data_IF_052742760598
#
_entry.id   IF_052742760598
#
_cell.length_a   1.000
_cell.length_b   1.000
_cell.length_c   1.000
_cell.angle_alpha   90.00
_cell.angle_beta   90.00
_cell.angle_gamma   90.00
#
_symmetry.space_group_name_H-M   'P 1'
#
loop_
_entity.id
_entity.type
_entity.pdbx_description
1 polymer ?
#
# COMPACT_ATOMS: atom_id res chain seq x y z
N UNK A 1 13.22 -19.79 16.33
CA UNK A 1 12.05 -18.64 15.47
C UNK A 1 11.18 -19.34 14.27
N UNK A 2 9.98 -19.33 14.29
CA UNK A 2 8.84 -19.54 12.98
C UNK A 2 9.11 -18.43 12.41
N UNK A 3 9.90 -18.88 10.90
CA UNK A 3 10.20 -18.07 9.63
C UNK A 3 8.37 -17.60 8.94
N UNK A 4 8.51 -16.76 8.74
CA UNK A 4 7.10 -16.10 7.97
C UNK A 4 7.04 -15.76 6.64
N UNK A 5 6.10 -16.08 5.61
CA UNK A 5 6.30 -15.62 4.25
C UNK A 5 4.83 -14.66 4.16
N UNK A 6 5.55 -13.12 4.00
CA UNK A 6 3.85 -12.19 4.03
C UNK A 6 4.13 -11.30 2.56
N UNK A 7 2.96 -10.98 1.63
CA UNK A 7 3.10 -10.27 0.76
C UNK A 7 1.59 -9.17 1.24
N UNK A 8 1.98 -8.42 0.28
CA UNK A 8 1.06 -7.23 0.72
C UNK A 8 0.55 -7.35 -1.09
N UNK A 9 -0.85 -6.39 -1.11
CA UNK A 9 -1.18 -6.35 -2.34
C UNK A 9 -2.24 -5.41 -2.07
N UNK A 10 -2.85 -4.76 -3.33
CA UNK A 10 -3.52 -3.46 -3.06
C UNK A 10 -4.59 -3.98 -2.92
N UNK A 11 -5.35 -2.61 -2.34
CA UNK A 11 -7.07 -2.59 -1.52
C UNK A 11 -8.05 -2.81 -2.56
N UNK A 12 -9.33 -3.40 -3.20
CA UNK A 12 -10.21 -4.11 -4.08
C UNK A 12 -9.62 -5.48 -4.30
N UNK A 13 -9.18 -6.05 -3.86
CA UNK A 13 -8.73 -7.42 -4.17
C UNK A 13 -9.66 -8.74 -2.96
N UNK A 14 -10.38 -9.86 -4.00
CA UNK A 14 -11.09 -10.32 -2.97
C UNK A 14 -10.13 -10.96 -2.30
N UNK A 15 -10.88 -11.04 -0.88
CA UNK A 15 -10.46 -11.60 0.90
C UNK A 15 -10.29 -13.48 0.46
N UNK A 16 -11.43 -13.61 -0.13
CA UNK A 16 -12.13 -14.76 -0.18
C UNK A 16 -11.91 -15.75 -1.73
N UNK A 17 -10.60 -15.97 -2.42
CA UNK A 17 -10.32 -17.42 -1.69
C UNK A 17 -8.38 -17.11 -1.48
N UNK A 18 -8.36 -15.70 -1.20
CA UNK A 18 -6.99 -15.41 -1.15
C UNK A 18 -5.82 -14.83 -2.16
N UNK A 19 -5.55 -14.70 -1.77
CA UNK A 19 -3.80 -14.93 -2.80
C UNK A 19 -3.21 -15.92 -2.97
N UNK A 20 -2.25 -16.17 -4.52
CA UNK A 20 -1.94 -17.13 -4.28
C UNK A 20 -0.27 -16.77 -4.86
N UNK A 21 1.03 -17.37 -4.53
CA UNK A 21 2.07 -17.66 -5.16
C UNK A 21 2.82 -18.31 -5.72
N UNK A 22 3.24 -18.14 -7.29
CA UNK A 22 4.34 -18.95 -7.84
C UNK A 22 5.45 -18.94 -7.79
N UNK A 23 6.89 -19.83 -7.29
CA UNK A 23 8.01 -19.65 -7.58
C UNK A 23 8.13 -20.44 -9.07
N UNK A 24 8.88 -19.00 -9.50
CA UNK A 24 9.06 -19.53 -11.10
C UNK A 24 8.06 -20.39 -12.23
N UNK A 25 7.89 -21.64 -12.04
CA UNK A 25 6.76 -22.49 -12.87
C UNK A 25 6.36 -23.45 -11.74
N UNK A 26 6.51 -23.31 -10.58
CA UNK A 26 5.79 -24.29 -9.27
C UNK A 26 4.51 -24.19 -9.48
N UNK A 27 3.76 -25.42 -8.94
CA UNK A 27 2.29 -24.77 -8.71
C UNK A 27 2.07 -24.15 -7.64
N UNK A 28 0.80 -22.85 -7.95
CA UNK A 28 0.85 -21.49 -6.79
C UNK A 28 0.21 -22.35 -5.73
N UNK A 29 0.83 -21.88 -4.56
CA UNK A 29 0.86 -22.20 -3.28
C UNK A 29 -0.37 -21.18 -2.62
N UNK A 30 -1.26 -21.13 -2.09
CA UNK A 30 -2.60 -20.91 -1.29
C UNK A 30 -2.29 -19.51 -0.05
N UNK A 31 -2.23 -18.79 -0.12
CA UNK A 31 -2.07 -17.34 1.03
C UNK A 31 -3.38 -16.77 1.26
N UNK A 32 -3.47 -17.31 2.35
CA UNK A 32 -4.93 -16.85 3.18
C UNK A 32 -4.65 -14.90 3.68
N UNK A 33 -5.15 -14.05 3.59
CA UNK A 33 -5.57 -12.90 4.13
C UNK A 33 -5.81 -13.04 5.69
N UNK A 34 -4.59 -12.17 6.19
CA UNK A 34 -4.51 -12.00 7.77
C UNK A 34 -4.85 -10.89 8.42
N UNK A 35 -4.73 -9.25 7.30
CA UNK A 35 -5.08 -8.13 8.00
C UNK A 35 -5.27 -7.43 6.69
N UNK A 36 -6.42 -6.63 6.82
CA UNK A 36 -6.06 -5.47 5.52
C UNK A 36 -6.47 -4.22 6.62
N UNK A 37 -5.58 -3.30 5.64
CA UNK A 37 -5.36 -1.98 6.36
C UNK A 37 -5.74 -0.93 5.06
N UNK A 38 -6.05 0.08 5.49
CA UNK A 38 -6.62 1.30 4.12
C UNK A 38 -5.77 1.25 3.06
N UNK A 39 -4.50 1.12 2.97
CA UNK A 39 -3.13 1.25 2.08
C UNK A 39 -2.79 -0.45 1.43
N UNK A 40 -3.10 -1.37 2.34
CA UNK A 40 -3.04 -2.61 1.78
C UNK A 40 -3.72 -4.05 2.48
N UNK A 41 -3.87 -5.15 1.71
CA UNK A 41 -3.82 -6.30 2.43
C UNK A 41 -3.16 -7.51 2.35
N UNK A 42 -2.47 -8.10 3.35
CA UNK A 42 -1.55 -8.57 3.90
C UNK A 42 -2.05 -10.08 3.95
N UNK A 43 -1.10 -10.58 3.22
CA UNK A 43 -1.71 -12.44 2.97
C UNK A 43 -0.60 -13.24 3.46
N UNK A 44 -0.07 -14.38 4.31
CA UNK A 44 0.55 -14.96 4.95
C UNK A 44 0.81 -16.26 4.77
N UNK A 45 1.79 -17.08 4.88
CA UNK A 45 1.91 -18.21 5.92
C UNK A 45 3.18 -18.53 6.36
N UNK A 46 2.86 -19.22 7.37
CA UNK A 46 4.32 -20.14 8.11
C UNK A 46 5.21 -20.76 6.81
N UNK A 47 6.53 -20.64 6.58
CA UNK A 47 7.53 -21.26 6.11
C UNK A 47 8.47 -22.15 6.70
N UNK A 48 8.78 -22.90 6.05
CA UNK A 48 9.94 -23.97 6.82
C UNK A 48 11.54 -23.45 5.66
N UNK A 49 12.72 -23.94 6.42
CA UNK A 49 14.03 -24.16 5.43
C UNK A 49 13.61 -24.46 4.21
N UNK A 50 13.38 -25.25 4.03
CA UNK A 50 12.98 -25.57 2.64
C UNK A 50 12.30 -24.72 1.73
N UNK A 51 11.36 -24.40 1.91
CA UNK A 51 10.73 -22.71 0.93
C UNK A 51 11.70 -21.99 1.25
N UNK A 52 12.19 -21.43 1.79
CA UNK A 52 13.39 -20.39 1.92
C UNK A 52 14.26 -20.60 1.17
N UNK A 53 15.01 -21.60 0.92
CA UNK A 53 16.12 -22.31 -0.20
C UNK A 53 15.88 -22.39 -1.43
N UNK A 54 14.38 -22.65 -1.70
CA UNK A 54 13.85 -22.79 -3.17
C UNK A 54 13.72 -21.16 -3.52
N UNK A 55 13.04 -20.22 -2.76
CA UNK A 55 12.81 -19.15 -2.82
C UNK A 55 14.27 -18.16 -3.00
N UNK A 56 15.58 -18.79 -2.50
CA UNK A 56 17.07 -18.20 -2.80
C UNK A 56 17.38 -18.91 -4.07
N UNK A 57 16.69 -19.81 -4.90
CA UNK A 57 17.21 -20.30 -5.64
C UNK A 57 16.91 -19.76 -7.11
N UNK A 58 15.41 -19.36 -6.78
CA UNK A 58 14.10 -18.98 -7.95
C UNK A 58 14.58 -16.93 -8.53
N UNK A 59 14.07 -17.61 -9.56
CA UNK A 59 14.25 -16.13 -10.93
C UNK A 59 13.26 -15.22 -10.83
N UNK A 60 12.38 -15.68 -10.43
CA UNK A 60 10.70 -14.92 -10.26
C UNK A 60 9.98 -15.36 -9.22
N UNK A 61 9.31 -14.92 -8.57
CA UNK A 61 8.17 -14.83 -7.52
C UNK A 61 7.00 -13.88 -8.06
N UNK A 62 5.51 -15.01 -8.24
CA UNK A 62 4.28 -14.57 -9.13
C UNK A 62 3.23 -14.17 -8.26
N UNK A 63 3.12 -12.99 -7.51
CA UNK A 63 1.93 -12.92 -6.88
C UNK A 63 0.51 -12.93 -7.93
N UNK A 64 -0.47 -13.98 -7.48
CA UNK A 64 -1.59 -13.76 -8.01
C UNK A 64 -2.34 -13.11 -6.93
N UNK A 65 -3.30 -12.03 -7.29
CA UNK A 65 -4.49 -11.78 -6.68
C UNK A 65 -5.87 -11.49 -7.63
N UNK A 66 -6.82 -11.87 -7.11
CA UNK A 66 -8.19 -11.87 -7.69
C UNK A 66 -8.82 -10.55 -7.42
N UNK A 67 -9.39 -9.61 -8.27
CA UNK A 67 -9.48 -8.34 -8.56
C UNK A 67 -11.21 -8.72 -8.30
N UNK A 68 -12.37 -7.55 -7.59
CA UNK A 68 -13.76 -7.71 -7.40
C UNK A 68 -14.35 -8.20 -8.68
N UNK A 69 -13.84 -7.41 -10.44
CA UNK A 69 -14.75 -7.98 -11.13
C UNK A 69 -14.18 -9.14 -12.03
N UNK A 70 -13.55 -10.18 -10.84
CA UNK A 70 -13.51 -11.70 -11.63
C UNK A 70 -12.28 -11.56 -12.45
N UNK A 71 -10.84 -10.79 -12.15
CA UNK A 71 -9.92 -10.96 -12.97
C UNK A 71 -8.64 -10.74 -12.20
N UNK A 72 -7.81 -12.05 -12.32
CA UNK A 72 -7.19 -11.88 -11.51
C UNK A 72 -5.64 -11.24 -12.42
N UNK A 73 -4.57 -10.42 -11.38
CA UNK A 73 -3.88 -9.66 -11.56
C UNK A 73 -2.62 -10.49 -11.23
N UNK A 74 -1.31 -10.28 -11.88
CA UNK A 74 -0.21 -11.20 -12.06
C UNK A 74 0.86 -9.89 -11.06
N UNK A 75 1.66 -9.92 -10.39
CA UNK A 75 2.64 -8.84 -9.85
C UNK A 75 3.67 -9.92 -10.01
N UNK A 76 4.84 -9.80 -10.95
CA UNK A 76 6.23 -10.35 -10.69
C UNK A 76 7.22 -9.69 -10.46
N UNK A 77 7.78 -10.45 -9.15
CA UNK A 77 8.84 -9.77 -8.85
C UNK A 77 10.65 -10.62 -9.00
N UNK A 78 11.59 -9.92 -9.13
CA UNK A 78 12.54 -10.79 -9.27
C UNK A 78 13.75 -11.52 -8.28
N UNK A 79 13.83 -12.31 -8.10
CA UNK A 79 14.19 -13.28 -6.87
C UNK A 79 16.15 -13.38 -6.78
N UNK A 80 16.54 -12.49 -7.98
CA UNK A 80 18.08 -13.30 -8.40
C UNK A 80 19.12 -12.86 -7.02
N UNK A 81 18.25 -12.08 -6.27
CA UNK A 81 19.54 -10.94 -5.30
C UNK A 81 19.01 -11.23 -3.72
N UNK A 82 17.77 -12.69 -4.10
CA UNK A 82 16.84 -12.55 -2.73
C UNK A 82 18.00 -13.24 -1.97
N UNK A 83 18.79 -14.18 -2.27
CA UNK A 83 19.68 -14.96 -1.60
C UNK A 83 20.95 -14.35 -0.69
N UNK A 84 21.41 -13.24 -1.22
CA UNK A 84 21.99 -11.88 -0.93
C UNK A 84 21.30 -10.98 0.02
N UNK A 85 20.26 -10.58 -0.36
CA UNK A 85 19.37 -9.53 0.92
C UNK A 85 18.81 -11.00 1.91
N UNK A 86 18.71 -11.92 1.66
CA UNK A 86 18.62 -12.78 3.07
C UNK A 86 19.93 -13.54 3.83
N UNK A 87 21.10 -13.88 3.56
CA UNK A 87 22.30 -14.17 3.73
C UNK A 87 23.10 -12.88 4.24
N UNK A 88 22.98 -11.45 3.71
CA UNK A 88 23.94 -10.46 3.99
C UNK A 88 23.43 -10.18 6.01
N UNK A 89 24.38 -9.13 6.03
CA UNK A 89 24.52 -8.50 7.20
C UNK A 89 22.88 -7.84 7.31
N UNK A 90 22.53 -7.88 8.83
CA UNK A 90 21.25 -6.85 9.33
C UNK A 90 21.63 -5.58 8.90
N UNK A 91 20.54 -5.10 8.03
CA UNK A 91 21.15 -3.70 8.06
C UNK A 91 21.02 -2.82 9.08
N UNK A 92 22.25 -1.91 9.30
CA UNK A 92 22.64 -1.48 11.12
C UNK A 92 21.25 -0.31 10.93
N UNK A 93 20.73 0.05 12.28
CA UNK A 93 19.49 0.97 12.69
C UNK A 93 20.43 2.07 12.10
N UNK A 94 20.78 2.39 12.84
CA UNK A 94 21.90 3.85 13.06
C UNK A 94 22.11 4.14 11.41
N UNK A 95 23.30 3.26 10.82
CA UNK A 95 23.14 4.06 9.39
C UNK A 95 22.05 4.00 9.06
N UNK A 96 20.87 3.40 8.81
CA UNK A 96 19.80 3.51 7.84
C UNK A 96 18.80 5.00 8.56
N UNK A 97 18.87 4.98 10.26
CA UNK A 97 18.48 6.37 10.38
C UNK A 97 19.12 7.51 9.63
N UNK A 98 20.16 7.32 9.89
CA UNK A 98 21.24 8.80 9.56
C UNK A 98 21.24 8.96 8.09
N UNK A 99 20.98 7.96 7.37
CA UNK A 99 21.09 8.09 5.60
C UNK A 99 19.55 8.54 5.25
N UNK A 100 18.49 7.92 5.86
CA UNK A 100 17.36 8.72 5.80
C UNK A 100 16.92 10.23 6.41
N UNK A 101 17.33 10.28 7.31
CA UNK A 101 17.73 11.58 7.63
C UNK A 101 18.00 12.68 7.20
N UNK A 102 19.88 12.56 6.28
CA UNK A 102 20.20 13.03 5.21
C UNK A 102 19.32 13.25 4.21
N UNK A 103 18.28 12.25 3.40
CA UNK A 103 18.03 12.31 2.57
C UNK A 103 16.69 13.31 2.80
N UNK A 104 16.18 13.02 3.96
CA UNK A 104 15.14 13.94 3.93
C UNK A 104 15.50 15.69 4.82
N UNK A 105 16.75 15.99 4.66
CA UNK A 105 17.12 17.48 4.85
C UNK A 105 17.52 18.08 3.13
N UNK A 106 18.33 16.99 2.51
CA UNK A 106 18.05 17.03 0.77
C UNK A 106 16.90 17.36 0.25
N UNK A 107 15.78 16.79 0.20
CA UNK A 107 14.24 16.57 0.42
C UNK A 107 13.88 18.18 0.25
N UNK A 108 13.98 18.71 1.80
CA UNK A 108 13.42 19.85 2.24
C UNK A 108 14.41 21.32 1.53
N UNK A 109 15.71 20.81 1.14
CA UNK A 109 16.09 21.72 1.04
C UNK A 109 16.03 22.29 -1.04
N UNK A 110 15.80 20.65 -2.04
CA UNK A 110 14.97 21.14 -2.82
C UNK A 110 13.62 21.78 -3.16
N UNK A 111 13.22 21.12 -2.14
CA UNK A 111 11.85 21.68 -1.87
C UNK A 111 11.88 23.30 -1.57
N UNK A 112 12.70 23.86 -0.27
CA UNK A 112 12.68 25.03 -1.12
C UNK A 112 13.08 25.98 -1.94
N UNK A 113 14.45 25.38 -2.68
CA UNK A 113 14.80 26.00 -3.86
C UNK A 113 13.81 26.04 -4.79
N UNK A 114 12.53 24.98 -4.90
CA UNK A 114 11.94 24.78 -6.16
C UNK A 114 10.99 25.99 -5.75
N UNK A 115 10.45 26.17 -4.63
CA UNK A 115 9.68 27.02 -4.22
C UNK A 115 9.63 28.64 -3.76
N UNK A 116 11.39 29.02 -4.05
CA UNK A 116 11.71 30.20 -4.54
C UNK A 116 12.04 30.32 -5.90
N UNK A 117 12.07 29.27 -6.64
CA UNK A 117 12.20 29.66 -7.86
C UNK A 117 10.99 29.80 -9.09
N UNK A 118 9.48 29.55 -8.26
CA UNK A 118 8.90 29.14 -8.76
C UNK A 118 7.79 30.53 -8.49
N UNK A 119 8.38 31.26 -7.63
CA UNK A 119 8.29 32.63 -7.20
C UNK A 119 8.00 34.08 -8.09
N UNK A 120 6.80 33.74 -9.49
CA UNK A 120 6.79 35.00 -10.12
C UNK A 120 6.33 36.01 -9.48
N UNK A 121 6.38 37.53 -9.72
CA UNK A 121 6.25 38.44 -8.85
C UNK A 121 4.82 38.45 -7.74
N UNK A 122 4.51 39.17 -6.77
CA UNK A 122 3.63 40.16 -6.62
C UNK A 122 2.47 40.06 -6.70
N UNK A 123 1.39 39.65 -5.79
CA UNK A 123 0.45 40.09 -4.84
C UNK A 123 -0.25 39.74 -3.51
N UNK A 124 -0.29 40.44 -3.15
CA UNK A 124 -0.63 40.09 -1.78
C UNK A 124 -2.50 41.19 -1.47
N UNK A 125 -3.05 40.47 -0.60
CA UNK A 125 -4.74 40.07 -1.05
C UNK A 125 -5.58 41.24 -0.55
N UNK A 126 -6.69 40.90 -1.25
CA UNK A 126 -7.72 41.51 -0.80
C UNK A 126 -8.54 40.98 0.18
N UNK A 127 -8.95 41.39 0.93
CA UNK A 127 -9.93 40.83 2.22
C UNK A 127 -11.26 41.56 1.77
N UNK A 128 -12.23 40.77 1.11
CA UNK A 128 -13.71 40.87 1.15
C UNK A 128 -14.43 40.42 2.23
N UNK A 129 -15.32 40.95 3.14
CA UNK A 129 -15.76 40.69 4.30
C UNK A 129 -17.45 39.49 4.04
N UNK A 130 -17.39 38.45 4.69
CA UNK A 130 -18.78 37.90 4.87
C UNK A 130 -20.01 39.04 5.36
N UNK A 131 -21.25 38.68 5.80
CA UNK A 131 -22.24 37.50 5.37
C UNK A 131 -23.11 37.39 4.82
N UNK A 132 -23.73 36.13 4.63
CA UNK A 132 -24.91 35.68 4.13
C UNK A 132 -26.04 36.18 4.92
N UNK A 133 -27.35 36.37 3.93
CA UNK A 133 -28.73 35.85 5.26
C UNK A 133 -29.95 35.02 4.89
N UNK A 134 -30.23 34.55 5.73
CA UNK A 134 -31.48 33.49 5.78
C UNK A 134 -32.32 32.53 4.34
N UNK A 135 -32.41 31.96 4.47
CA UNK A 135 -33.67 30.95 3.66
C UNK A 135 -35.07 31.33 4.57
N UNK A 136 -36.59 31.04 3.99
CA UNK A 136 -37.28 30.56 4.66
C UNK A 136 -37.48 29.11 4.32
N UNK A 137 -37.73 28.00 5.12
CA UNK A 137 -38.84 26.94 4.78
C UNK A 137 -40.25 27.74 5.27
N UNK A 138 -41.06 27.00 5.41
CA UNK A 138 -41.67 25.54 5.51
C UNK A 138 -42.80 25.14 4.23
N UNK A 139 -43.11 23.95 4.18
CA UNK A 139 -44.22 22.88 5.01
C UNK A 139 -44.50 21.85 4.41
N UNK A 140 -44.42 21.05 4.77
CA UNK A 140 -46.11 19.52 5.76
C UNK A 140 -46.57 20.10 6.62
N UNK A 141 -47.51 19.51 6.00
CA UNK A 141 -48.06 17.91 7.02
C UNK A 141 -48.78 16.77 6.91
N UNK A 142 -48.27 16.25 7.25
CA UNK A 142 -49.08 14.86 6.77
C UNK A 142 -50.61 14.55 7.18
N UNK A 143 -51.64 13.52 7.88
CA UNK A 143 -51.50 12.13 7.67
C UNK A 143 -51.86 11.12 6.87
N UNK A 144 -51.95 9.83 6.63
CA UNK A 144 -52.22 9.27 7.73
C UNK A 144 -51.75 7.60 7.48
N UNK A 145 -52.11 6.34 8.08
CA UNK A 145 -51.94 4.73 8.13
C UNK A 145 -53.32 4.74 8.09
N UNK A 146 -53.23 3.31 8.54
CA UNK A 146 -52.67 2.02 8.56
C UNK A 146 -53.06 0.56 7.97
N UNK A 147 -51.92 -0.33 7.96
CA UNK A 147 -52.10 -1.82 8.38
C UNK A 147 -53.12 -2.54 8.24
N UNK A 148 -52.68 -4.04 7.95
CA UNK A 148 -52.90 -4.99 8.42
C UNK A 148 -51.66 -6.00 8.37
#
# INVERSE_FOLDING_TARGET
PNKKFIVSVPVGMLLQPGTRVVIDQQPPLSLKYEICFPNGCFAGMDVNAEFVTKLKKSQSLTIQALQMGGRTLNFVLPTKEFAKAYDGAPSDPNVVAAERQKLAEELQKLAQKKMEANQPGGAAPAAGAAPAPAAPAPAAPAPAAPAR
#
